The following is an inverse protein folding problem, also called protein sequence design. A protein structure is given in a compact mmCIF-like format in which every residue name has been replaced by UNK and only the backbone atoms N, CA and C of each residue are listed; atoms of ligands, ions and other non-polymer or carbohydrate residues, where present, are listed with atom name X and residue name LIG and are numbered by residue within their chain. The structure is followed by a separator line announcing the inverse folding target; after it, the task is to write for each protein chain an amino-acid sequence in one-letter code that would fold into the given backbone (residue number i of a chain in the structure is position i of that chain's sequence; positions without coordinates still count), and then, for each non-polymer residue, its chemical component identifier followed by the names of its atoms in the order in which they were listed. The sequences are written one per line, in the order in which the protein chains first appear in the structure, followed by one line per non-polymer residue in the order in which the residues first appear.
data_IF_157287315865
#
_entry.id   IF_157287315865
#
_cell.length_a   1.000
_cell.length_b   1.000
_cell.length_c   1.000
_cell.angle_alpha   90.00
_cell.angle_beta   90.00
_cell.angle_gamma   90.00
#
_symmetry.space_group_name_H-M   'P 1'
#
loop_
_entity.id
_entity.type
_entity.pdbx_description
1 polymer ?
#
# COMPACT_ATOMS: atom_id res chain seq x y z
N UNK A 1 9.05 -22.62 -27.65
CA UNK A 1 8.74 -21.35 -27.26
C UNK A 1 9.13 -20.56 -26.32
N UNK A 2 9.77 -19.23 -26.01
CA UNK A 2 10.64 -19.15 -24.93
C UNK A 2 9.66 -18.89 -23.13
N UNK A 3 10.17 -19.45 -21.97
CA UNK A 3 9.63 -19.48 -20.87
C UNK A 3 10.22 -18.15 -20.68
N UNK A 4 9.27 -17.39 -20.95
CA UNK A 4 9.48 -16.01 -19.71
C UNK A 4 9.90 -16.06 -18.47
N UNK A 5 10.68 -16.15 -18.16
CA UNK A 5 10.77 -15.97 -16.64
C UNK A 5 10.39 -14.91 -15.88
N UNK A 6 9.68 -14.97 -15.14
CA UNK A 6 9.63 -13.76 -13.69
C UNK A 6 10.94 -12.70 -13.63
N UNK A 7 11.56 -11.74 -13.79
CA UNK A 7 12.45 -11.43 -13.51
C UNK A 7 11.91 -9.80 -12.93
N UNK A 8 10.56 -9.68 -12.14
CA UNK A 8 10.79 -8.30 -11.41
C UNK A 8 12.23 -8.20 -10.73
N UNK A 9 12.80 -7.17 -10.73
CA UNK A 9 13.71 -6.61 -9.57
C UNK A 9 12.77 -5.92 -8.63
N UNK A 10 12.30 -6.73 -7.76
CA UNK A 10 11.84 -6.21 -6.91
C UNK A 10 13.70 -5.59 -5.82
N UNK A 11 14.14 -4.26 -5.87
CA UNK A 11 14.80 -3.51 -5.33
C UNK A 11 13.91 -2.82 -4.48
N UNK A 12 13.36 -3.96 -3.25
CA UNK A 12 13.20 -3.20 -1.88
C UNK A 12 14.17 -2.35 -1.26
N UNK A 13 14.72 -1.41 -1.89
CA UNK A 13 15.01 0.08 -1.23
C UNK A 13 14.81 0.00 -0.04
N UNK A 14 14.87 -0.35 0.97
CA UNK A 14 14.54 -0.17 2.45
C UNK A 14 14.47 1.90 2.38
N UNK A 15 13.49 2.72 1.69
CA UNK A 15 13.50 3.84 2.01
C UNK A 15 14.05 4.07 3.49
N UNK A 16 14.23 5.04 4.16
CA UNK A 16 14.81 5.45 5.27
C UNK A 16 13.47 6.49 5.03
N UNK A 17 12.26 6.82 6.64
CA UNK A 17 11.84 7.78 6.66
C UNK A 17 11.86 9.29 6.13
N UNK A 18 12.76 9.90 5.08
CA UNK A 18 12.77 10.32 4.40
C UNK A 18 11.68 11.14 3.44
N UNK A 19 11.28 11.96 4.65
CA UNK A 19 10.13 13.15 4.80
C UNK A 19 9.39 12.57 2.98
N UNK A 20 8.29 12.23 3.07
CA UNK A 20 7.73 11.52 1.91
C UNK A 20 7.57 12.48 1.12
N UNK A 21 7.77 11.93 0.11
CA UNK A 21 7.23 13.16 -1.08
C UNK A 21 5.55 12.76 -1.35
N UNK A 22 5.53 13.35 -2.47
CA UNK A 22 4.08 13.60 -3.04
C UNK A 22 4.38 12.10 -4.22
N UNK A 23 5.52 11.78 -4.81
CA UNK A 23 5.95 10.80 -5.63
C UNK A 23 5.82 9.12 -4.79
N UNK A 24 6.62 9.65 -3.27
CA UNK A 24 6.07 8.39 -2.02
C UNK A 24 4.59 7.73 -2.19
N UNK A 25 3.87 8.95 -1.97
CA UNK A 25 2.71 8.36 -1.52
C UNK A 25 1.78 8.12 -2.66
N UNK A 26 1.90 8.65 -3.58
CA UNK A 26 1.51 8.06 -5.17
C UNK A 26 2.13 6.10 -5.25
N UNK A 27 3.21 6.01 -5.42
CA UNK A 27 3.60 4.39 -5.05
C UNK A 27 2.92 3.92 -3.82
N UNK A 28 3.37 4.27 -2.56
CA UNK A 28 2.20 3.21 -1.65
C UNK A 28 0.98 3.46 -1.86
N UNK A 29 0.27 4.33 -2.36
CA UNK A 29 -1.22 4.13 -2.92
C UNK A 29 -1.10 2.98 -3.98
N UNK A 30 -0.50 3.10 -4.85
CA UNK A 30 -0.52 2.11 -5.70
C UNK A 30 -0.09 0.41 -5.58
N UNK A 31 0.99 0.72 -4.64
CA UNK A 31 1.48 -1.02 -3.34
C UNK A 31 0.42 -1.30 -2.48
N UNK A 32 -0.08 -0.57 -1.68
CA UNK A 32 -1.72 -0.77 -1.33
C UNK A 32 -3.10 -0.96 -1.97
N UNK A 33 -3.22 -0.64 -3.88
CA UNK A 33 -4.21 -1.02 -4.06
C UNK A 33 -4.23 -2.32 -4.72
N UNK A 34 -2.53 -2.80 -5.40
CA UNK A 34 -1.97 -3.89 -5.88
C UNK A 34 -1.89 -5.28 -4.36
N UNK A 35 -1.92 -4.88 -3.26
CA UNK A 35 -2.05 -5.79 -2.24
C UNK A 35 -3.66 -6.46 -2.10
N UNK A 36 -4.32 -5.43 -2.07
CA UNK A 36 -5.89 -4.98 -1.79
C UNK A 36 -6.76 -6.43 -2.77
N UNK A 37 -5.98 -5.96 -4.16
CA UNK A 37 -6.94 -6.82 -4.94
C UNK A 37 -6.10 -8.30 -4.87
N UNK A 38 -4.61 -8.60 -4.30
CA UNK A 38 -4.31 -10.11 -4.08
C UNK A 38 -5.02 -10.62 -2.80
N UNK A 39 -5.02 -9.60 -1.81
CA UNK A 39 -5.53 -9.76 -0.58
C UNK A 39 -7.49 -10.36 -1.07
N UNK A 40 -7.75 -9.78 -1.92
CA UNK A 40 -9.28 -9.87 -2.21
C UNK A 40 -9.43 -11.23 -3.36
N UNK A 41 -8.37 -11.82 -3.76
CA UNK A 41 -8.12 -12.87 -4.36
C UNK A 41 -7.87 -14.23 -3.10
N UNK A 42 -7.29 -14.27 -2.55
CA UNK A 42 -6.92 -14.93 -1.62
C UNK A 42 -8.30 -15.09 -0.18
N UNK A 43 -8.33 -13.91 0.37
CA UNK A 43 -9.05 -13.62 1.41
C UNK A 43 -10.51 -12.50 1.28
N UNK A 44 -11.63 -13.04 0.73
CA UNK A 44 -12.86 -11.83 0.61
C UNK A 44 -13.37 -11.44 1.77
N UNK A 45 -13.47 -12.09 2.71
CA UNK A 45 -13.92 -11.54 4.07
C UNK A 45 -12.83 -10.34 4.05
N UNK A 46 -11.57 -10.38 4.36
CA UNK A 46 -10.52 -9.42 4.44
C UNK A 46 -11.25 -7.91 3.55
N UNK A 47 -10.93 -8.39 2.64
CA UNK A 47 -11.27 -7.58 1.27
C UNK A 47 -12.78 -6.38 2.14
N UNK A 48 -13.60 -6.80 2.70
CA UNK A 48 -14.32 -6.17 3.31
C UNK A 48 -14.18 -5.38 4.53
N UNK A 49 -13.55 -5.57 5.22
CA UNK A 49 -12.45 -5.21 6.10
C UNK A 49 -11.77 -3.78 6.04
N UNK A 50 -10.71 -4.19 4.84
CA UNK A 50 -10.24 -3.43 3.63
C UNK A 50 -10.65 -1.99 3.41
N UNK A 51 -11.82 -2.72 2.90
CA UNK A 51 -12.71 -1.59 1.91
C UNK A 51 -12.89 -0.64 3.22
N UNK A 52 -13.07 -0.49 4.06
CA UNK A 52 -13.30 0.49 5.47
C UNK A 52 -12.16 1.04 5.59
N UNK A 53 -11.50 0.42 5.73
CA UNK A 53 -9.88 0.74 6.31
C UNK A 53 -9.41 1.99 5.51
N UNK A 54 -9.58 1.51 3.81
CA UNK A 54 -9.34 2.29 2.80
C UNK A 54 -9.93 3.61 2.89
N UNK A 55 -11.23 3.60 2.72
CA UNK A 55 -11.92 4.42 2.69
C UNK A 55 -11.52 5.76 4.53
N UNK A 56 -11.19 5.21 5.05
CA UNK A 56 -11.13 5.74 6.45
C UNK A 56 -9.74 6.63 6.03
N UNK A 57 -8.70 5.50 5.85
CA UNK A 57 -7.83 6.30 5.02
C UNK A 57 -7.60 7.44 4.46
N UNK A 58 -8.39 7.11 3.23
CA UNK A 58 -8.62 8.62 2.48
C UNK A 58 -9.23 10.00 2.78
N UNK A 59 -10.11 9.98 3.56
CA UNK A 59 -10.94 10.62 4.37
C UNK A 59 -9.68 11.81 5.61
N UNK A 60 -8.75 10.23 6.49
CA UNK A 60 -7.67 11.07 7.13
C UNK A 60 -6.65 11.56 6.23
N UNK A 61 -6.06 11.00 4.74
CA UNK A 61 -5.48 11.47 4.15
C UNK A 61 -5.94 13.27 3.31
N UNK A 62 -7.01 12.97 2.94
CA UNK A 62 -7.58 14.22 2.55
C UNK A 62 -7.60 15.18 3.82
N UNK A 63 -7.80 15.20 4.73
CA UNK A 63 -7.76 15.87 6.15
C UNK A 63 -6.40 16.29 6.47
N UNK A 64 -5.37 15.74 6.51
CA UNK A 64 -3.96 15.72 7.05
C UNK A 64 -3.19 17.05 6.13
N UNK A 65 -2.93 17.91 6.38
CA UNK A 65 -1.82 19.27 5.98
C UNK A 65 -0.61 18.48 5.99
N UNK A 66 0.03 17.48 6.17
CA UNK A 66 1.18 16.51 6.63
C UNK A 66 1.08 15.80 5.96
N UNK A 67 2.30 15.88 4.55
CA UNK A 67 2.05 14.54 3.94
C UNK A 67 3.08 13.53 4.56
N UNK A 68 3.54 14.01 5.62
CA UNK A 68 4.47 12.53 6.24
C UNK A 68 3.61 11.78 7.08
N UNK A 69 2.13 12.02 7.64
CA UNK A 69 1.53 12.11 8.27
C UNK A 69 0.59 10.43 7.08
N UNK A 70 0.38 11.31 6.27
CA UNK A 70 -0.23 11.06 5.30
C UNK A 70 0.53 9.48 4.69
N UNK A 71 2.08 9.44 4.93
CA UNK A 71 2.80 8.45 4.42
C UNK A 71 3.05 7.36 5.12
N UNK A 72 3.00 7.81 6.78
CA UNK A 72 2.78 6.87 7.63
C UNK A 72 1.14 6.62 7.82
N UNK A 73 0.43 6.88 7.27
CA UNK A 73 -0.63 6.18 7.22
C UNK A 73 -0.52 4.94 6.25
N UNK A 74 0.05 5.29 5.32
CA UNK A 74 -0.51 4.15 4.12
C UNK A 74 0.83 2.88 4.13
N UNK A 75 1.72 3.85 4.76
CA UNK A 75 3.06 2.25 5.17
C UNK A 75 2.13 1.64 6.17
N UNK A 76 1.58 1.85 7.42
CA UNK A 76 1.07 1.10 8.51
C UNK A 76 -0.53 0.43 8.02
N UNK A 77 -0.97 0.39 6.48
CA UNK A 77 -1.53 0.31 5.97
C UNK A 77 -0.99 -1.06 5.15
N UNK A 78 -0.16 -0.40 4.44
CA UNK A 78 0.17 -1.60 3.59
C UNK A 78 1.02 -2.77 4.49
N UNK A 79 1.83 -2.33 5.67
CA UNK A 79 2.47 -3.09 7.08
C UNK A 79 1.01 -4.24 7.31
N UNK A 80 0.08 -3.67 7.92
CA UNK A 80 -0.71 -4.86 8.23
C UNK A 80 -1.52 -5.48 7.67
N UNK A 81 -1.84 -5.18 6.13
CA UNK A 81 -2.15 -5.86 5.19
C UNK A 81 -1.23 -6.79 5.13
N UNK A 82 -0.12 -6.69 4.29
CA UNK A 82 0.73 -7.79 4.30
C UNK A 82 0.85 -8.84 5.68
N UNK A 83 0.44 -8.38 6.58
CA UNK A 83 0.55 -9.27 7.65
C UNK A 83 -0.52 -9.85 8.07
N UNK A 84 -1.45 -9.52 7.08
CA UNK A 84 -3.35 -10.24 6.97
C UNK A 84 -3.15 -10.87 5.82
N UNK A 85 -2.29 -10.98 4.77
CA UNK A 85 -2.08 -12.60 3.82
C UNK A 85 -1.58 -13.38 3.96
#
# INVERSE_FOLDING_TARGET
MRKIALALPMLFIAAPALACSQQDVQAKAMELSTGLQQLAASNPQAAVDWSKKATDAQAKAQQASDMGQVCALYDELIAEMKAGQ
#
